data_IF_905882713597
#
_entry.id   IF_905882713597
#
_cell.length_a   1.000
_cell.length_b   1.000
_cell.length_c   1.000
_cell.angle_alpha   90.00
_cell.angle_beta   90.00
_cell.angle_gamma   90.00
#
_symmetry.space_group_name_H-M   'P 1'
#
loop_
_entity.id
_entity.type
_entity.pdbx_description
1 polymer ?
#
# COMPACT_ATOMS: atom_id res chain seq x y z
N UNK A 1 44.44 13.03 19.51
CA UNK A 1 45.37 12.20 18.46
C UNK A 1 44.64 11.69 17.02
N UNK A 2 45.35 12.40 16.20
CA UNK A 2 44.59 12.43 14.96
C UNK A 2 45.33 11.38 14.05
N UNK A 3 45.06 10.47 13.23
CA UNK A 3 45.99 9.91 12.64
C UNK A 3 45.85 10.40 11.18
N UNK A 4 46.89 11.15 10.89
CA UNK A 4 47.41 11.73 9.33
C UNK A 4 47.64 10.74 8.44
N UNK A 5 46.74 10.92 7.36
CA UNK A 5 46.95 10.33 5.71
C UNK A 5 48.39 10.19 5.56
N UNK A 6 48.73 9.39 4.73
CA UNK A 6 49.92 9.65 4.10
C UNK A 6 49.72 9.79 2.49
N UNK A 7 50.75 10.59 2.08
CA UNK A 7 50.81 11.28 0.67
C UNK A 7 51.07 10.16 -0.92
N UNK A 8 50.49 10.91 -1.54
CA UNK A 8 50.02 10.34 -3.09
C UNK A 8 51.84 10.12 -3.54
N UNK A 9 51.62 8.35 -3.98
CA UNK A 9 52.46 8.00 -4.90
C UNK A 9 52.32 8.43 -6.21
N UNK A 10 53.21 8.63 -7.12
CA UNK A 10 53.19 8.73 -8.36
C UNK A 10 53.11 7.39 -9.18
N UNK A 11 52.20 7.13 -9.83
CA UNK A 11 52.49 5.55 -11.00
C UNK A 11 52.11 5.98 -12.41
N UNK A 12 53.09 6.67 -12.57
CA UNK A 12 53.29 6.31 -14.25
C UNK A 12 53.51 4.89 -15.00
N UNK A 13 52.38 4.27 -16.02
CA UNK A 13 52.60 3.14 -16.08
C UNK A 13 51.62 3.40 -17.25
N UNK A 14 52.23 4.16 -18.73
CA UNK A 14 51.59 3.23 -20.04
C UNK A 14 50.78 2.76 -20.35
N UNK A 15 50.00 3.47 -21.21
CA UNK A 15 48.50 2.99 -22.01
C UNK A 15 49.18 1.58 -22.47
N UNK A 16 48.17 0.18 -22.13
CA UNK A 16 48.23 -0.91 -23.24
C UNK A 16 46.49 -0.35 -23.90
N UNK A 17 46.78 -0.38 -25.20
CA UNK A 17 45.27 -0.49 -26.09
C UNK A 17 45.43 -2.18 -25.86
N UNK A 18 43.94 -2.45 -25.37
CA UNK A 18 43.64 -3.73 -25.11
C UNK A 18 42.56 -4.72 -25.37
N UNK A 19 41.94 -4.57 -26.63
CA UNK A 19 40.04 -5.41 -26.84
C UNK A 19 39.31 -4.81 -26.73
N UNK A 20 38.81 -4.48 -27.44
CA UNK A 20 36.83 -4.08 -27.63
C UNK A 20 36.52 -5.15 -27.25
N UNK A 21 35.42 -5.29 -26.19
CA UNK A 21 34.78 -6.52 -25.40
C UNK A 21 33.41 -6.33 -26.43
N UNK A 22 33.16 -7.41 -27.15
CA UNK A 22 31.66 -7.39 -27.79
C UNK A 22 30.61 -7.96 -26.47
N UNK A 23 30.43 -7.27 -25.54
CA UNK A 23 29.57 -7.39 -24.30
C UNK A 23 28.64 -6.80 -23.96
N UNK A 24 28.90 -5.12 -24.63
CA UNK A 24 27.41 -4.10 -24.35
C UNK A 24 26.52 -4.30 -25.21
N UNK A 25 25.91 -5.07 -26.43
CA UNK A 25 25.07 -5.09 -27.29
C UNK A 25 23.98 -6.17 -26.18
N UNK A 26 24.40 -7.69 -25.92
CA UNK A 26 23.89 -8.45 -24.97
C UNK A 26 23.36 -7.81 -24.01
N UNK A 27 24.16 -7.06 -23.24
CA UNK A 27 23.56 -6.51 -21.79
C UNK A 27 22.75 -5.27 -21.96
N UNK A 28 22.95 -4.37 -22.77
CA UNK A 28 21.63 -3.83 -23.65
C UNK A 28 20.37 -4.09 -23.89
N UNK A 29 20.48 -5.49 -24.49
CA UNK A 29 19.59 -6.08 -24.82
C UNK A 29 18.33 -6.82 -24.13
N UNK A 30 19.51 -7.26 -23.34
CA UNK A 30 18.33 -7.83 -22.09
C UNK A 30 18.09 -6.82 -20.90
N UNK A 31 19.02 -5.68 -20.84
CA UNK A 31 18.10 -5.13 -20.01
C UNK A 31 16.88 -3.91 -20.67
N UNK A 32 17.37 -4.08 -22.04
CA UNK A 32 15.90 -3.65 -22.73
C UNK A 32 14.63 -4.78 -22.74
N UNK A 33 15.09 -5.97 -22.74
CA UNK A 33 14.22 -7.10 -22.78
C UNK A 33 13.14 -7.30 -21.12
N UNK A 34 14.42 -6.92 -20.34
CA UNK A 34 13.84 -6.92 -19.03
C UNK A 34 12.75 -5.47 -18.62
N UNK A 35 13.12 -4.35 -19.65
CA UNK A 35 12.16 -3.11 -19.71
C UNK A 35 10.99 -3.80 -20.15
N UNK A 36 11.30 -4.08 -21.47
CA UNK A 36 9.93 -4.43 -22.02
C UNK A 36 9.13 -5.57 -21.35
N UNK A 37 9.69 -6.10 -20.53
CA UNK A 37 8.78 -7.51 -20.08
C UNK A 37 8.00 -6.67 -18.76
N UNK A 38 8.32 -5.43 -17.95
CA UNK A 38 7.67 -4.35 -16.91
C UNK A 38 6.59 -3.26 -18.36
N UNK A 39 5.67 -4.24 -18.76
CA UNK A 39 4.27 -4.44 -19.08
C UNK A 39 3.36 -3.95 -17.78
N UNK A 40 2.46 -2.76 -18.20
CA UNK A 40 1.74 -2.44 -16.85
C UNK A 40 0.73 -3.37 -16.88
N UNK A 41 0.82 -4.30 -16.17
CA UNK A 41 0.03 -5.71 -16.05
C UNK A 41 -0.48 -5.89 -14.73
N UNK A 42 -1.79 -6.74 -14.59
CA UNK A 42 -2.24 -6.94 -13.65
C UNK A 42 -1.72 -8.41 -13.47
N UNK A 43 -1.17 -9.25 -12.48
CA UNK A 43 -0.65 -10.18 -11.34
C UNK A 43 -1.30 -10.85 -10.79
N UNK A 44 -2.46 -12.09 -10.87
CA UNK A 44 -3.40 -12.09 -10.40
C UNK A 44 -2.88 -13.63 -9.78
N UNK A 45 -2.64 -13.85 -8.53
CA UNK A 45 -2.18 -15.54 -8.43
C UNK A 45 -3.44 -16.29 -8.19
N UNK A 46 -3.19 -17.69 -9.13
CA UNK A 46 -4.55 -18.38 -9.36
C UNK A 46 -5.12 -18.75 -8.54
N UNK A 47 -5.19 -18.55 -6.89
CA UNK A 47 -5.85 -18.61 -5.70
C UNK A 47 -6.94 -17.48 -5.70
N UNK A 48 -6.43 -16.50 -5.94
CA UNK A 48 -7.41 -15.07 -5.13
C UNK A 48 -8.38 -15.16 -6.25
N UNK A 49 -9.30 -14.81 -5.35
CA UNK A 49 -10.99 -14.58 -6.17
C UNK A 49 -10.77 -12.94 -6.26
N UNK A 50 -10.37 -12.48 -7.37
CA UNK A 50 -11.28 -11.28 -7.97
C UNK A 50 -12.78 -11.30 -8.84
N UNK A 51 -13.30 -10.49 -8.60
CA UNK A 51 -14.64 -10.14 -9.28
C UNK A 51 -14.21 -9.14 -10.63
N UNK A 52 -14.79 -10.01 -11.61
CA UNK A 52 -14.46 -9.74 -13.03
C UNK A 52 -15.14 -7.97 -13.06
N UNK A 53 -15.82 -7.31 -12.15
CA UNK A 53 -16.52 -6.23 -12.05
C UNK A 53 -15.55 -5.26 -11.42
N UNK A 54 -14.79 -5.42 -10.93
CA UNK A 54 -13.53 -5.02 -10.16
C UNK A 54 -12.86 -4.05 -11.05
N UNK A 55 -12.47 -2.70 -10.86
CA UNK A 55 -11.28 -2.06 -12.23
C UNK A 55 -10.43 -1.65 -11.36
N UNK A 56 -9.05 -2.87 -11.90
CA UNK A 56 -8.01 -2.92 -11.44
C UNK A 56 -7.10 -2.03 -12.68
N UNK A 57 -6.30 -1.17 -12.23
CA UNK A 57 -4.92 -0.68 -13.18
C UNK A 57 -3.96 -1.16 -13.52
N UNK A 58 -3.16 -0.44 -13.61
CA UNK A 58 -1.24 -1.34 -14.27
C UNK A 58 -0.54 -1.51 -13.18
N UNK A 59 0.10 -2.59 -13.47
CA UNK A 59 1.14 -3.00 -12.45
C UNK A 59 0.69 -3.42 -10.93
N UNK A 60 -0.31 -4.36 -10.96
CA UNK A 60 -1.13 -4.33 -9.81
C UNK A 60 -0.79 -6.19 -9.18
N UNK A 61 -0.22 -6.10 -8.23
CA UNK A 61 0.21 -7.23 -8.15
C UNK A 61 -1.09 -8.18 -6.66
N UNK A 62 -1.50 -9.20 -6.77
CA UNK A 62 -2.53 -9.61 -6.12
C UNK A 62 -2.24 -11.01 -5.62
N UNK A 63 -1.99 -11.34 -4.18
CA UNK A 63 -1.24 -12.60 -3.57
C UNK A 63 -2.80 -13.72 -3.54
N UNK A 64 -2.01 -14.92 -3.24
CA UNK A 64 -2.77 -16.07 -2.81
C UNK A 64 -3.98 -15.75 -2.25
N UNK A 65 -5.29 -15.85 -2.37
CA UNK A 65 -6.49 -16.25 -1.71
C UNK A 65 -6.81 -14.68 -0.94
N UNK A 66 -6.14 -13.91 -1.24
CA UNK A 66 -7.02 -12.14 -1.35
C UNK A 66 -8.72 -12.39 -2.17
N UNK A 67 -9.29 -11.69 -1.83
CA UNK A 67 -10.29 -11.62 -2.09
C UNK A 67 -11.31 -9.68 -2.69
N UNK A 68 -11.05 -9.45 -3.85
CA UNK A 68 -11.96 -8.23 -4.07
C UNK A 68 -12.91 -8.41 -5.04
N UNK A 69 -13.74 -7.58 -4.53
CA UNK A 69 -15.71 -8.02 -4.70
C UNK A 69 -16.00 -7.02 -5.96
N UNK A 70 -17.18 -7.11 -6.11
CA UNK A 70 -17.73 -6.51 -7.66
C UNK A 70 -17.16 -4.89 -7.79
N UNK A 71 -17.95 -3.71 -6.75
CA UNK A 71 -17.63 -2.39 -7.14
C UNK A 71 -16.43 -1.86 -6.16
N UNK A 72 -15.15 -2.77 -6.15
CA UNK A 72 -13.94 -2.62 -6.50
C UNK A 72 -12.80 -1.32 -7.55
N UNK A 73 -12.51 -0.50 -7.16
CA UNK A 73 -11.81 0.62 -7.77
C UNK A 73 -10.13 0.56 -7.29
N UNK A 74 -9.42 0.00 -8.17
CA UNK A 74 -7.87 -0.20 -7.38
C UNK A 74 -6.56 0.53 -8.56
N UNK A 75 -6.29 1.45 -7.59
CA UNK A 75 -4.94 2.42 -8.78
C UNK A 75 -3.85 1.82 -8.95
N UNK A 76 -2.74 2.70 -9.79
CA UNK A 76 -2.13 1.43 -10.30
C UNK A 76 -0.68 1.38 -8.97
N UNK A 77 -0.07 0.03 -9.39
CA UNK A 77 1.24 -0.28 -8.41
C UNK A 77 0.88 -0.57 -7.10
N UNK A 78 -0.27 -0.76 -7.14
CA UNK A 78 -0.99 -1.48 -5.90
C UNK A 78 -0.67 -3.10 -5.65
N UNK A 79 -0.09 -3.61 -4.28
CA UNK A 79 0.18 -4.48 -3.77
C UNK A 79 -0.93 -5.05 -3.02
N UNK A 80 -1.54 -5.89 -3.50
CA UNK A 80 -2.47 -7.08 -2.16
C UNK A 80 -1.86 -8.23 -2.17
N UNK A 81 -1.88 -8.32 -0.86
CA UNK A 81 -0.86 -9.65 -0.02
C UNK A 81 -1.68 -10.46 -0.39
N UNK A 82 -1.42 -11.60 0.78
CA UNK A 82 -2.36 -13.10 0.50
C UNK A 82 -3.52 -12.89 1.67
N UNK A 83 -4.21 -13.04 1.59
CA UNK A 83 -5.52 -13.07 2.31
C UNK A 83 -6.10 -11.74 3.30
N UNK A 84 -5.88 -10.72 1.95
CA UNK A 84 -6.88 -9.53 2.48
C UNK A 84 -7.57 -9.56 1.15
N UNK A 85 -8.64 -8.56 2.53
CA UNK A 85 -10.38 -8.45 1.52
C UNK A 85 -10.12 -7.17 1.24
N UNK A 86 -10.95 -6.97 -0.10
CA UNK A 86 -11.45 -5.43 -0.69
C UNK A 86 -12.35 -5.33 -1.52
N UNK A 87 -13.78 -4.83 -0.27
CA UNK A 87 -14.79 -5.02 -0.50
C UNK A 87 -15.67 -4.08 -1.20
N UNK A 88 -16.90 -4.28 -1.17
CA UNK A 88 -17.85 -3.20 -2.53
C UNK A 88 -17.51 -1.88 -1.99
N UNK A 89 -17.70 -1.13 -2.94
CA UNK A 89 -17.69 0.27 -2.49
C UNK A 89 -16.44 0.80 -1.90
N UNK A 90 -15.51 0.02 -2.56
CA UNK A 90 -14.13 0.84 -2.22
C UNK A 90 -13.01 1.12 -2.96
N UNK A 91 -12.65 2.64 -3.18
CA UNK A 91 -11.84 3.01 -4.26
C UNK A 91 -10.47 3.38 -3.24
N UNK A 92 -9.35 2.70 -3.97
CA UNK A 92 -8.21 2.73 -3.40
C UNK A 92 -6.97 3.36 -4.26
N UNK A 93 -6.49 4.27 -4.25
CA UNK A 93 -5.42 5.40 -5.13
C UNK A 93 -3.97 4.29 -5.44
N UNK A 94 -3.03 4.91 -5.86
CA UNK A 94 -1.66 4.67 -6.64
C UNK A 94 -0.64 3.66 -5.67
N UNK A 95 0.23 2.89 -5.57
CA UNK A 95 1.01 2.76 -5.07
C UNK A 95 0.71 2.10 -3.32
N UNK A 96 -0.16 1.73 -3.44
CA UNK A 96 -0.64 1.17 -1.79
C UNK A 96 -0.17 -0.26 -1.93
N UNK A 97 0.11 -0.57 -0.25
CA UNK A 97 0.40 -1.52 0.36
C UNK A 97 -0.83 -2.07 1.06
N UNK A 98 -1.62 -3.54 0.69
CA UNK A 98 -2.22 -3.84 1.29
C UNK A 98 -1.88 -5.68 2.34
N UNK A 99 -1.62 -5.59 3.14
CA UNK A 99 -0.98 -6.90 3.50
C UNK A 99 -2.34 -7.02 4.13
N UNK A 100 -1.31 -8.58 4.74
CA UNK A 100 -2.00 -10.29 4.98
C UNK A 100 -3.07 -9.81 6.00
N UNK A 101 -4.37 -10.34 5.70
CA UNK A 101 -5.57 -10.48 6.16
C UNK A 101 -5.97 -9.05 6.64
N UNK A 102 -5.53 -8.10 6.45
CA UNK A 102 -6.03 -6.73 6.08
C UNK A 102 -7.44 -6.99 5.30
N UNK A 103 -8.67 -5.99 6.10
CA UNK A 103 -9.87 -5.79 5.32
C UNK A 103 -10.35 -4.38 5.68
N UNK A 104 -10.78 -4.18 4.42
CA UNK A 104 -10.76 -2.60 3.23
C UNK A 104 -12.14 -2.69 2.64
N UNK A 105 -13.54 -1.59 3.25
CA UNK A 105 -14.52 -1.35 2.90
C UNK A 105 -15.70 -2.38 3.47
N UNK A 106 -15.27 -3.21 4.26
CA UNK A 106 -16.15 -3.75 5.67
C UNK A 106 -17.36 -2.93 5.84
N UNK A 107 -18.54 -3.52 5.89
CA UNK A 107 -19.98 -2.83 7.00
C UNK A 107 -19.63 -2.33 7.94
N UNK A 108 -20.02 -1.10 8.26
CA UNK A 108 -19.52 -0.46 9.49
C UNK A 108 -20.26 -1.49 10.79
N UNK A 109 -19.32 -1.30 12.13
CA UNK A 109 -19.92 -2.06 13.35
C UNK A 109 -20.64 -1.13 14.21
N UNK A 110 -22.10 -0.52 13.50
CA UNK A 110 -23.18 -0.45 14.33
C UNK A 110 -24.21 -1.03 14.38
N UNK A 111 -25.13 -0.65 15.48
CA UNK A 111 -26.32 -1.55 15.56
C UNK A 111 -27.23 -1.42 14.78
N UNK A 112 -27.45 0.26 14.67
CA UNK A 112 -28.65 0.33 13.64
C UNK A 112 -28.35 0.15 12.30
N UNK A 113 -29.36 -0.51 11.55
CA UNK A 113 -29.93 -0.63 10.13
C UNK A 113 -28.70 0.26 9.23
N UNK A 114 -27.74 0.27 8.35
CA UNK A 114 -27.04 0.01 7.28
C UNK A 114 -27.42 0.88 5.77
N UNK A 115 -26.67 1.85 5.35
CA UNK A 115 -26.74 1.90 4.38
C UNK A 115 -25.67 0.69 3.29
N UNK A 116 -26.55 0.40 2.17
CA UNK A 116 -25.64 -0.45 1.89
C UNK A 116 -24.54 0.55 0.66
N UNK A 117 -25.38 2.15 0.59
CA UNK A 117 -24.60 2.89 -0.41
C UNK A 117 -23.17 3.62 0.13
N UNK A 118 -22.86 3.39 1.39
CA UNK A 118 -21.83 3.96 2.10
C UNK A 118 -20.15 3.47 1.78
N UNK A 119 -19.72 4.45 1.47
CA UNK A 119 -17.99 4.15 0.30
C UNK A 119 -17.25 4.64 1.67
N UNK A 120 -15.88 3.40 1.08
CA UNK A 120 -14.48 4.06 1.51
C UNK A 120 -13.52 4.68 0.13
N UNK A 121 -13.28 5.61 0.36
CA UNK A 121 -12.07 6.63 -0.55
C UNK A 121 -10.93 6.56 0.23
N UNK A 122 -9.83 5.76 -0.39
CA UNK A 122 -8.42 5.31 -0.14
C UNK A 122 -7.59 6.21 -0.97
N UNK A 123 -6.96 7.65 -0.74
CA UNK A 123 -5.21 7.93 -1.46
C UNK A 123 -4.35 6.86 -2.03
N UNK A 124 -3.11 7.33 -2.02
CA UNK A 124 -1.97 6.88 -2.82
C UNK A 124 -1.08 6.72 -1.84
N UNK A 125 -0.11 5.89 -1.88
CA UNK A 125 1.13 5.23 -0.69
C UNK A 125 0.42 5.29 0.51
N UNK A 126 -0.39 4.83 0.59
CA UNK A 126 -1.09 4.08 2.17
C UNK A 126 -0.45 2.44 2.15
N UNK A 127 -0.15 2.42 3.43
CA UNK A 127 -0.33 0.82 3.71
C UNK A 127 -0.50 0.66 5.18
N UNK A 128 -1.23 -0.45 4.34
CA UNK A 128 -2.12 -1.21 5.70
C UNK A 128 -1.39 -2.19 6.45
N UNK A 129 -0.81 -2.43 7.08
CA UNK A 129 -0.10 -3.95 7.58
C UNK A 129 -1.14 -4.90 8.13
N UNK A 130 -0.40 -5.38 8.53
CA UNK A 130 -1.66 -7.21 9.07
C UNK A 130 -2.63 -6.86 9.70
N UNK A 131 -3.87 -7.78 9.32
CA UNK A 131 -4.58 -7.29 9.96
C UNK A 131 -5.21 -5.94 10.49
N UNK A 132 -4.92 -4.83 9.24
CA UNK A 132 -5.86 -3.62 9.52
C UNK A 132 -6.74 -3.85 9.08
N UNK A 133 -7.87 -2.95 9.74
CA UNK A 133 -9.18 -2.84 9.33
C UNK A 133 -10.06 -1.37 8.65
N UNK A 134 -10.58 -0.99 7.99
CA UNK A 134 -11.15 0.36 7.67
C UNK A 134 -12.53 -0.24 7.18
N UNK A 135 -13.76 0.31 7.70
CA UNK A 135 -14.62 0.03 7.18
C UNK A 135 -15.28 1.81 6.49
N UNK A 136 -16.32 1.37 5.64
CA UNK A 136 -16.92 2.56 5.08
C UNK A 136 -17.65 3.29 5.70
N UNK A 137 -18.19 4.11 5.56
CA UNK A 137 -19.34 5.03 5.60
C UNK A 137 -20.72 4.15 6.27
N UNK A 138 -21.27 4.88 7.39
CA UNK A 138 -22.46 4.38 7.46
C UNK A 138 -23.94 5.08 6.85
N UNK A 139 -23.45 6.57 6.55
CA UNK A 139 -24.21 7.50 6.09
C UNK A 139 -24.37 6.78 4.52
N UNK A 140 -25.68 7.37 4.44
CA UNK A 140 -26.28 6.99 2.70
C UNK A 140 -24.91 8.04 1.88
N UNK A 141 -24.20 7.79 0.86
CA UNK A 141 -23.77 7.98 0.11
C UNK A 141 -22.90 8.52 0.78
N UNK A 142 -22.28 8.72 2.25
CA UNK A 142 -21.58 9.11 3.05
C UNK A 142 -19.98 8.31 2.53
N UNK A 143 -19.07 8.98 3.10
CA UNK A 143 -17.67 8.39 2.76
C UNK A 143 -16.41 8.68 3.75
N UNK A 144 -16.49 7.37 3.92
CA UNK A 144 -14.77 6.71 5.41
C UNK A 144 -13.65 7.58 3.97
N UNK A 145 -13.28 8.96 4.32
CA UNK A 145 -11.90 9.47 3.85
C UNK A 145 -10.48 8.90 4.42
N UNK A 146 -9.65 8.37 3.61
CA UNK A 146 -8.07 8.30 3.89
C UNK A 146 -7.16 9.26 2.74
N UNK A 147 -6.48 10.04 2.91
CA UNK A 147 -5.36 10.75 2.33
C UNK A 147 -4.48 9.94 2.13
N UNK A 148 -2.99 10.15 1.85
CA UNK A 148 -2.00 10.18 0.88
C UNK A 148 -0.38 9.50 2.19
N UNK A 149 0.05 8.76 1.80
CA UNK A 149 1.16 8.49 3.07
C UNK A 149 0.89 8.25 3.81
N UNK A 150 0.21 7.43 4.59
CA UNK A 150 0.10 6.85 5.62
C UNK A 150 0.26 5.40 5.57
N UNK A 151 0.54 4.92 7.34
CA UNK A 151 1.33 3.86 7.78
C UNK A 151 0.27 3.56 8.41
N UNK A 152 -0.77 2.16 8.54
CA UNK A 152 -1.56 1.85 9.39
C UNK A 152 -0.64 0.45 9.70
N UNK A 153 -0.66 0.72 11.03
CA UNK A 153 0.38 -0.38 11.48
C UNK A 153 -0.56 -1.65 12.01
N UNK A 154 -0.17 -2.93 12.22
CA UNK A 154 -1.07 -4.25 12.62
C UNK A 154 -2.09 -4.20 13.52
N UNK A 155 -3.18 -4.44 13.05
CA UNK A 155 -4.72 -4.72 13.84
C UNK A 155 -4.72 -3.01 14.12
N UNK A 156 -4.63 -2.32 13.71
CA UNK A 156 -5.40 -0.90 13.90
C UNK A 156 -6.69 -1.26 13.37
N UNK A 157 -7.85 0.06 13.58
CA UNK A 157 -9.36 0.37 13.41
C UNK A 157 -9.22 1.22 12.91
N UNK A 158 -10.15 1.53 11.51
CA UNK A 158 -10.55 2.88 11.24
C UNK A 158 -12.04 2.95 11.35
N UNK A 159 -13.24 2.63 11.98
CA UNK A 159 -14.36 2.92 12.34
C UNK A 159 -14.74 3.50 10.81
N UNK A 160 -16.26 3.32 10.72
CA UNK A 160 -17.23 4.15 9.62
C UNK A 160 -17.07 5.71 9.90
N UNK A 161 -17.27 6.37 8.85
CA UNK A 161 -17.48 7.76 8.99
C UNK A 161 -16.03 8.72 9.13
N UNK A 162 -15.30 8.29 8.94
CA UNK A 162 -13.75 8.86 9.41
C UNK A 162 -13.27 9.47 8.04
N UNK A 163 -12.96 10.69 8.64
CA UNK A 163 -12.00 11.18 7.86
C UNK A 163 -10.06 11.49 8.19
N UNK A 164 -9.67 10.78 7.81
CA UNK A 164 -7.79 10.90 8.12
C UNK A 164 -6.87 11.38 7.04
N UNK A 165 -6.52 12.56 7.45
CA UNK A 165 -5.27 12.87 6.63
C UNK A 165 -4.52 12.12 5.80
N UNK A 166 -3.42 12.67 5.39
CA UNK A 166 -2.25 12.52 4.82
C UNK A 166 -0.71 12.31 6.00
N UNK A 167 -0.04 11.67 5.57
CA UNK A 167 1.14 11.46 6.10
C UNK A 167 0.99 10.95 7.83
N UNK A 168 -0.18 10.60 8.11
CA UNK A 168 -0.57 9.98 9.51
C UNK A 168 0.09 8.38 9.80
N UNK A 169 0.42 8.45 10.97
CA UNK A 169 0.93 6.89 11.59
C UNK A 169 0.05 6.17 12.69
N UNK A 170 -0.71 5.46 12.22
CA UNK A 170 -1.64 4.74 13.02
C UNK A 170 -1.01 3.60 13.77
N UNK A 171 -0.80 3.56 15.05
CA UNK A 171 0.30 2.17 15.59
C UNK A 171 -0.39 1.12 15.92
N UNK A 172 0.17 0.04 16.13
CA UNK A 172 -0.51 -1.39 16.65
C UNK A 172 -1.96 -1.16 17.04
N UNK A 173 -2.77 -1.78 16.77
CA UNK A 173 -3.90 -1.78 17.89
C UNK A 173 -4.50 -0.55 18.00
N UNK A 174 -4.02 0.38 17.54
CA UNK A 174 -4.99 2.16 17.68
C UNK A 174 -6.51 1.96 17.08
N UNK A 175 -7.17 1.87 17.78
CA UNK A 175 -8.73 1.55 17.52
C UNK A 175 -9.10 2.99 17.44
N UNK A 176 -9.63 3.57 16.27
CA UNK A 176 -10.05 4.84 15.63
C UNK A 176 -11.75 4.61 15.47
N UNK A 177 -12.42 5.28 16.63
CA UNK A 177 -13.92 5.24 16.80
C UNK A 177 -14.82 5.79 15.19
N UNK A 178 -15.80 6.02 15.24
CA UNK A 178 -16.84 6.25 14.14
C UNK A 178 -16.80 8.38 14.27
N UNK A 179 -16.78 8.55 13.11
CA UNK A 179 -16.62 10.40 13.12
C UNK A 179 -14.90 10.90 13.21
N UNK A 180 -14.63 10.57 13.78
CA UNK A 180 -13.11 10.62 13.79
C UNK A 180 -12.52 11.35 12.79
N UNK A 181 -11.69 12.99 13.20
CA UNK A 181 -10.91 13.41 11.70
C UNK A 181 -9.72 13.51 12.52
N UNK A 182 -8.74 12.59 12.17
CA UNK A 182 -7.00 13.12 12.05
C UNK A 182 -6.84 13.96 10.94
N UNK A 183 -5.98 14.98 11.73
CA UNK A 183 -5.47 15.51 10.37
C UNK A 183 -3.93 15.03 10.16
N UNK A 184 -3.34 15.84 9.34
CA UNK A 184 -2.04 15.35 8.55
C UNK A 184 -0.84 15.46 9.44
N UNK A 185 0.35 14.37 9.35
CA UNK A 185 1.05 14.59 9.96
C UNK A 185 1.11 13.81 11.88
N UNK A 186 -0.21 13.25 11.76
CA UNK A 186 -0.43 12.90 13.38
C UNK A 186 0.14 11.70 13.59
N UNK A 187 0.39 11.30 14.95
CA UNK A 187 1.00 10.23 15.35
C UNK A 187 0.11 9.63 16.55
N UNK A 188 -0.22 8.63 15.86
CA UNK A 188 -1.61 7.54 17.11
C UNK A 188 -0.78 6.60 17.63
N UNK A 189 -0.10 6.37 18.81
CA UNK A 189 0.52 5.81 19.44
C UNK A 189 -0.80 4.63 20.23
N UNK A 190 -0.65 4.00 20.39
CA UNK A 190 -1.37 2.96 21.23
C UNK A 190 -0.56 3.57 22.98
N UNK A 191 -0.65 3.10 23.78
CA UNK A 191 -0.73 3.63 25.42
C UNK A 191 -1.75 2.47 26.45
N UNK A 192 -0.75 1.78 26.81
CA UNK A 192 -1.60 0.99 27.98
C UNK A 192 -1.09 1.19 29.10
N UNK A 193 -1.75 1.98 29.87
CA UNK A 193 -1.54 2.94 31.22
C UNK A 193 -2.38 1.75 32.17
N UNK A 194 -1.69 0.72 32.92
CA UNK A 194 -2.16 0.20 33.61
C UNK A 194 -1.49 0.71 35.40
N UNK A 195 -2.76 1.68 36.42
CA UNK A 195 -1.92 1.19 37.25
C UNK A 195 -2.29 -0.17 38.18
N UNK A 196 -1.30 -0.68 38.72
CA UNK A 196 -1.43 -1.62 39.95
C UNK A 196 -1.88 -0.47 41.01
#
# INVERSE_FOLDING_TARGET
>A
MNPAFPKTRKLTTQAKAGKKYGGDLAKGKYMMDMAKKRKGGVNIHPTAIVSKKAKLSEDIEVGPYALIEDDVKIGRRVKVYSHAHILNHTLIGDDCQIHMGAVLGHLPQIRQKTTEQGRLNIGQKNIFREYATVHRSSQDRGTTVIGDDNYFMAFSHIAHDCNIGSHVTICNGALIAGYVQICDYAFISVVFLSKS
#
